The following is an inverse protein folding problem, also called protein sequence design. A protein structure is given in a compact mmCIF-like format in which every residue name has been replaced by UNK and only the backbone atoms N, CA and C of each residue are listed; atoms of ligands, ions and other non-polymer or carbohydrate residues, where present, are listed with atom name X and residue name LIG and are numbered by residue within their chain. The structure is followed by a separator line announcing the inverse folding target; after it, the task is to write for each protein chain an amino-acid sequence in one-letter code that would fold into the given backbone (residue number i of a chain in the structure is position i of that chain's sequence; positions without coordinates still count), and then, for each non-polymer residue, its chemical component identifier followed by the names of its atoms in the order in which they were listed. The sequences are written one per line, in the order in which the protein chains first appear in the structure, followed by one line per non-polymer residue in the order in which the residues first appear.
data_IF_747786603522
#
_entry.id   IF_747786603522
#
_cell.length_a   1.000
_cell.length_b   1.000
_cell.length_c   1.000
_cell.angle_alpha   90.00
_cell.angle_beta   90.00
_cell.angle_gamma   90.00
#
_symmetry.space_group_name_H-M   'P 1'
#
loop_
_entity.id
_entity.type
_entity.pdbx_description
1 polymer ?
#
# COMPACT_ATOMS: atom_id res chain seq x y z
N UNK A 1 -30.02 9.97 62.30
CA UNK A 1 -30.90 9.74 61.05
C UNK A 1 -29.72 9.95 60.00
N UNK A 2 -28.55 9.25 59.19
CA UNK A 2 -27.63 9.43 58.55
C UNK A 2 -27.92 8.69 57.20
N UNK A 3 -28.37 9.67 56.13
CA UNK A 3 -28.97 9.95 54.43
C UNK A 3 -27.60 9.30 53.74
N UNK A 4 -27.41 8.27 53.02
CA UNK A 4 -26.14 7.81 52.10
C UNK A 4 -27.11 7.85 51.32
N UNK A 5 -26.65 9.13 50.54
CA UNK A 5 -26.46 9.63 48.86
C UNK A 5 -25.54 8.32 48.04
N UNK A 6 -26.17 7.70 47.26
CA UNK A 6 -25.62 6.32 46.49
C UNK A 6 -25.20 7.45 45.46
N UNK A 7 -24.24 7.86 44.91
CA UNK A 7 -23.69 8.16 43.84
C UNK A 7 -23.87 6.63 42.54
N UNK A 8 -24.81 6.84 41.50
CA UNK A 8 -24.67 6.21 40.37
C UNK A 8 -24.07 6.54 39.47
N UNK A 9 -22.94 6.18 39.53
CA UNK A 9 -21.84 6.14 37.73
C UNK A 9 -22.78 5.55 36.83
N UNK A 10 -23.25 6.45 35.88
CA UNK A 10 -23.25 6.74 34.27
C UNK A 10 -22.60 6.28 33.68
N UNK A 11 -21.75 5.31 33.50
CA UNK A 11 -20.75 4.52 32.20
C UNK A 11 -21.91 5.02 30.72
N UNK A 12 -21.26 5.56 30.53
CA UNK A 12 -21.89 5.70 28.99
C UNK A 12 -21.08 4.83 28.02
N UNK A 13 -21.87 4.10 27.15
CA UNK A 13 -21.52 3.22 26.29
C UNK A 13 -19.97 3.74 25.41
N UNK A 14 -18.76 3.71 25.08
CA UNK A 14 -17.94 3.74 24.50
C UNK A 14 -18.12 3.46 22.64
N UNK A 15 -18.73 4.50 22.26
CA UNK A 15 -19.64 4.41 20.77
C UNK A 15 -18.04 3.87 19.99
N UNK A 16 -17.59 2.48 19.60
CA UNK A 16 -16.73 1.79 18.79
C UNK A 16 -17.14 2.76 18.06
N UNK A 17 -16.06 3.41 16.95
CA UNK A 17 -15.82 4.08 16.16
C UNK A 17 -16.07 2.48 14.78
N UNK A 18 -16.82 2.63 14.10
CA UNK A 18 -16.96 1.30 13.17
C UNK A 18 -16.18 1.97 12.20
N UNK A 19 -15.50 0.78 12.01
CA UNK A 19 -13.83 1.02 11.01
C UNK A 19 -14.65 1.13 9.45
N UNK A 20 -14.10 1.69 8.43
CA UNK A 20 -14.93 1.03 7.16
C UNK A 20 -14.02 -0.46 7.00
N UNK A 21 -14.93 -1.50 5.59
CA UNK A 21 -14.38 -2.82 5.66
C UNK A 21 -13.44 -2.59 4.20
N UNK A 22 -12.49 -2.82 4.40
CA UNK A 22 -11.95 -3.04 3.25
C UNK A 22 -11.77 -4.08 2.19
N UNK A 23 -12.11 -4.04 0.66
CA UNK A 23 -12.25 -5.36 -0.30
C UNK A 23 -11.66 -5.07 -1.40
N UNK A 24 -10.25 -5.98 -1.81
CA UNK A 24 -9.33 -5.71 -3.51
C UNK A 24 -10.33 -5.62 -4.65
N UNK A 25 -11.92 -6.57 -4.53
CA UNK A 25 -12.01 -6.35 -5.68
C UNK A 25 -12.53 -5.35 -6.40
N UNK A 26 -12.41 -3.89 -6.46
CA UNK A 26 -12.42 -2.96 -7.24
C UNK A 26 -10.75 -2.79 -7.98
N UNK A 27 -9.97 -3.22 -7.39
CA UNK A 27 -8.66 -3.22 -7.84
C UNK A 27 -8.43 -4.81 -8.76
N UNK A 28 -8.71 -5.81 -8.25
CA UNK A 28 -8.61 -6.87 -9.05
C UNK A 28 -9.49 -6.81 -10.39
N UNK A 29 -10.98 -6.52 -10.43
CA UNK A 29 -11.65 -6.28 -11.83
C UNK A 29 -10.72 -5.18 -12.35
N UNK A 30 -10.06 -4.38 -12.00
CA UNK A 30 -9.63 -3.47 -12.85
C UNK A 30 -8.45 -3.94 -13.83
N UNK A 31 -7.52 -4.71 -12.89
CA UNK A 31 -6.47 -5.47 -13.23
C UNK A 31 -7.09 -6.71 -14.26
N UNK A 32 -7.86 -7.18 -14.01
CA UNK A 32 -8.86 -8.04 -14.78
C UNK A 32 -9.14 -7.61 -16.71
N UNK A 33 -9.10 -6.64 -16.34
CA UNK A 33 -9.85 -5.77 -17.90
C UNK A 33 -8.63 -4.92 -18.46
N UNK A 34 -8.90 -4.38 -19.93
CA UNK A 34 -8.27 -3.75 -20.77
C UNK A 34 -7.11 -2.46 -20.05
N UNK A 35 -7.59 -2.03 -18.94
CA UNK A 35 -6.96 -1.03 -18.55
C UNK A 35 -5.97 -0.63 -17.76
N UNK A 36 -5.11 0.50 -18.26
CA UNK A 36 -3.48 0.59 -17.82
C UNK A 36 -3.86 0.17 -16.19
N UNK A 37 -2.49 -0.71 -16.02
CA UNK A 37 -2.55 -1.39 -14.41
C UNK A 37 -2.29 -0.18 -13.39
N UNK A 38 -1.46 0.63 -13.83
CA UNK A 38 -1.15 1.65 -12.58
C UNK A 38 -2.32 2.85 -12.49
N UNK A 39 -3.56 2.51 -13.82
CA UNK A 39 -4.89 3.16 -12.95
C UNK A 39 -5.77 2.22 -12.03
N UNK A 40 -5.27 1.10 -11.91
CA UNK A 40 -6.03 0.30 -10.70
C UNK A 40 -5.70 0.72 -9.24
N UNK A 41 -4.56 1.40 -9.32
CA UNK A 41 -4.00 1.57 -8.16
C UNK A 41 -5.31 3.07 -6.72
N UNK A 42 -5.19 2.57 -5.93
CA UNK A 42 -6.46 3.76 -5.54
C UNK A 42 -7.88 3.02 -5.27
N UNK A 43 -8.51 2.21 -6.08
CA UNK A 43 -10.01 1.69 -6.73
C UNK A 43 -10.58 1.21 -5.14
N UNK A 44 -9.66 -0.07 -5.18
CA UNK A 44 -9.98 0.11 -3.69
C UNK A 44 -10.32 0.71 -2.48
N UNK A 45 -9.20 1.13 -2.23
CA UNK A 45 -9.07 2.21 -1.30
C UNK A 45 -10.09 3.35 -1.20
N UNK A 46 -10.35 3.87 -2.66
CA UNK A 46 -11.85 4.81 -2.77
C UNK A 46 -12.79 4.09 -2.07
N UNK A 47 -13.27 3.08 -2.83
CA UNK A 47 -14.39 2.25 -2.14
C UNK A 47 -14.63 1.66 -0.77
N UNK A 48 -13.67 1.85 -0.11
CA UNK A 48 -13.83 1.48 0.95
C UNK A 48 -14.07 2.83 1.94
N UNK A 49 -13.45 3.95 1.17
CA UNK A 49 -13.42 5.36 2.01
C UNK A 49 -15.22 5.67 1.93
N UNK A 50 -15.24 5.57 1.31
CA UNK A 50 -17.18 5.80 0.80
C UNK A 50 -17.88 4.76 1.83
N UNK A 51 -17.67 3.94 2.49
CA UNK A 51 -17.83 2.96 3.39
C UNK A 51 -17.87 4.00 4.87
N UNK A 52 -18.48 3.55 5.88
CA UNK A 52 -19.23 4.36 7.13
C UNK A 52 -17.75 4.42 8.13
N UNK A 53 -16.97 5.81 8.27
CA UNK A 53 -16.08 6.51 8.78
C UNK A 53 -15.16 6.21 7.94
N UNK A 54 -15.19 6.18 6.96
CA UNK A 54 -13.99 6.07 5.62
C UNK A 54 -13.54 7.45 5.31
N UNK A 55 -14.18 8.63 5.14
CA UNK A 55 -13.59 9.83 5.21
C UNK A 55 -13.06 10.27 6.30
N UNK A 56 -13.03 10.19 7.42
CA UNK A 56 -12.46 10.67 8.78
C UNK A 56 -10.47 10.35 8.43
N UNK A 57 -10.14 11.07 9.11
CA UNK A 57 -8.28 10.98 8.84
C UNK A 57 -8.41 9.52 8.93
N UNK A 58 -8.78 8.81 10.30
CA UNK A 58 -8.33 7.21 10.50
C UNK A 58 -8.95 6.36 9.46
N UNK A 59 -10.12 7.09 8.97
CA UNK A 59 -10.72 5.85 8.13
C UNK A 59 -9.93 5.93 6.43
N UNK A 60 -9.69 7.18 6.34
CA UNK A 60 -8.76 7.50 5.08
C UNK A 60 -7.52 6.68 5.90
N UNK A 61 -6.75 6.83 6.55
CA UNK A 61 -5.34 6.29 6.60
C UNK A 61 -5.30 5.01 6.72
N UNK A 62 -6.55 3.76 7.19
CA UNK A 62 -6.61 2.59 7.00
C UNK A 62 -7.27 2.34 5.77
N UNK A 63 -8.07 2.36 4.92
CA UNK A 63 -8.67 2.15 3.79
C UNK A 63 -7.14 2.14 2.67
N UNK A 64 -6.26 3.88 2.54
CA UNK A 64 -5.49 3.55 1.78
C UNK A 64 -3.99 2.59 2.35
N UNK A 65 -3.66 2.27 3.68
CA UNK A 65 -3.12 1.72 4.38
C UNK A 65 -3.23 -0.18 3.59
N UNK A 66 -4.64 -0.24 3.85
CA UNK A 66 -4.74 -1.42 3.57
C UNK A 66 -4.84 -2.35 1.80
N UNK A 67 -5.19 -0.85 1.02
CA UNK A 67 -4.76 -1.38 -0.42
C UNK A 67 -3.69 -1.07 -0.34
N UNK A 68 -2.44 -0.53 0.00
CA UNK A 68 -0.94 -0.47 0.26
C UNK A 68 -0.60 -1.86 0.62
N UNK A 69 -0.59 -2.40 1.19
CA UNK A 69 -0.60 -3.75 1.99
C UNK A 69 -0.80 -4.90 1.05
N UNK A 70 -2.26 -4.80 0.36
CA UNK A 70 -2.65 -5.69 -0.84
C UNK A 70 -1.35 -5.47 -1.77
N UNK A 71 -0.83 -3.95 -2.21
CA UNK A 71 0.07 -4.01 -3.38
C UNK A 71 1.06 -4.54 -3.01
N UNK A 72 1.91 -4.98 -1.50
CA UNK A 72 3.02 -4.93 -0.96
C UNK A 72 3.35 -6.56 -1.34
N UNK A 73 2.00 -6.93 -0.68
CA UNK A 73 1.80 -8.79 -0.60
C UNK A 73 2.31 -9.03 -2.81
N UNK A 74 1.25 -8.21 -3.35
CA UNK A 74 2.18 -8.75 -4.85
C UNK A 74 3.05 -8.16 -5.17
N UNK A 75 3.87 -7.20 -4.83
CA UNK A 75 4.99 -6.70 -5.18
C UNK A 75 6.04 -7.79 -4.62
N UNK A 76 5.84 -8.16 -3.27
CA UNK A 76 6.89 -9.55 -2.75
C UNK A 76 6.86 -10.59 -3.81
N UNK A 77 5.54 -11.36 -4.15
CA UNK A 77 5.76 -12.26 -4.94
C UNK A 77 6.06 -12.01 -6.09
N UNK A 78 5.87 -10.86 -7.48
CA UNK A 78 6.70 -10.52 -8.46
C UNK A 78 7.96 -10.66 -8.37
N UNK A 79 8.56 -9.94 -7.35
CA UNK A 79 10.03 -9.84 -6.99
C UNK A 79 10.51 -11.23 -6.97
N UNK A 80 9.88 -12.09 -5.96
CA UNK A 80 10.74 -13.15 -5.84
C UNK A 80 10.65 -13.94 -7.04
N UNK A 81 9.93 -14.37 -8.36
CA UNK A 81 10.11 -14.16 -9.30
C UNK A 81 10.79 -13.52 -10.28
N UNK A 82 10.72 -12.79 -10.38
CA UNK A 82 11.92 -11.86 -10.85
C UNK A 82 13.55 -12.40 -10.72
N UNK A 83 13.67 -12.63 -9.26
CA UNK A 83 14.71 -12.42 -8.76
C UNK A 83 14.94 -14.31 -9.04
N UNK A 84 14.16 -15.63 -9.15
CA UNK A 84 14.14 -16.57 -9.09
C UNK A 84 14.80 -17.11 -10.48
N UNK A 85 13.98 -16.34 -12.01
CA UNK A 85 14.55 -16.18 -12.96
C UNK A 85 15.96 -15.45 -13.36
N UNK A 86 16.10 -13.88 -12.51
CA UNK A 86 17.74 -13.12 -12.23
C UNK A 86 18.55 -14.54 -12.21
N UNK A 87 18.45 -15.47 -11.22
CA UNK A 87 19.46 -16.01 -10.62
C UNK A 87 20.06 -17.55 -11.61
N UNK A 88 18.86 -17.49 -12.21
CA UNK A 88 18.66 -18.46 -13.13
C UNK A 88 19.53 -18.39 -14.61
N UNK A 89 19.48 -16.81 -15.15
CA UNK A 89 20.27 -16.21 -15.88
C UNK A 89 21.25 -16.12 -15.48
N UNK A 90 21.78 -15.40 -14.58
CA UNK A 90 22.95 -15.28 -13.87
C UNK A 90 23.66 -16.54 -14.03
N UNK A 91 23.25 -17.60 -13.73
CA UNK A 91 23.88 -19.20 -13.65
C UNK A 91 24.60 -19.86 -14.97
N UNK A 92 24.18 -18.97 -16.02
CA UNK A 92 24.45 -19.33 -17.52
C UNK A 92 25.57 -18.81 -17.98
N UNK A 93 26.92 -20.03 -18.60
CA UNK A 93 27.95 -20.01 -18.98
C UNK A 93 28.22 -18.39 -20.11
N UNK A 94 29.31 -17.70 -19.39
CA UNK A 94 29.53 -16.10 -20.02
C UNK A 94 28.24 -14.83 -19.65
N UNK A 95 27.48 -15.17 -18.46
CA UNK A 95 26.84 -14.53 -18.27
C UNK A 95 27.49 -13.08 -17.78
N UNK A 96 27.01 -12.22 -18.46
CA UNK A 96 27.85 -10.43 -18.55
C UNK A 96 27.57 -9.68 -17.04
N UNK A 97 28.72 -9.18 -16.44
CA UNK A 97 28.34 -8.06 -15.10
C UNK A 97 27.37 -6.38 -15.82
N UNK A 98 26.37 -6.38 -15.02
CA UNK A 98 26.53 -6.60 -13.22
C UNK A 98 25.34 -7.87 -13.83
N UNK A 99 25.80 -9.02 -13.13
CA UNK A 99 24.36 -10.04 -13.11
C UNK A 99 23.33 -9.23 -12.24
N UNK A 100 22.37 -9.81 -13.45
CA UNK A 100 20.70 -9.32 -13.11
C UNK A 100 20.41 -10.12 -11.73
N UNK A 101 20.47 -10.71 -11.25
CA UNK A 101 20.32 -10.60 -9.80
C UNK A 101 21.13 -9.51 -8.67
N UNK A 102 22.03 -9.32 -9.14
CA UNK A 102 22.79 -8.01 -8.12
C UNK A 102 21.64 -6.96 -8.68
N UNK A 103 21.89 -6.20 -9.71
CA UNK A 103 20.90 -4.39 -10.25
C UNK A 103 19.50 -5.08 -9.64
N UNK A 104 18.89 -6.06 -10.18
CA UNK A 104 17.53 -6.17 -9.11
C UNK A 104 17.53 -5.96 -7.90
N UNK A 105 18.38 -6.61 -7.09
CA UNK A 105 18.21 -5.77 -5.80
C UNK A 105 19.13 -4.71 -4.97
N UNK A 106 19.97 -4.30 -6.29
CA UNK A 106 19.81 -2.73 -5.85
C UNK A 106 19.06 -1.65 -6.44
N UNK A 107 18.17 -2.12 -7.33
CA UNK A 107 17.29 -1.22 -8.04
C UNK A 107 16.01 -1.60 -6.99
N UNK A 108 15.57 -2.24 -6.12
CA UNK A 108 14.67 -2.57 -5.35
C UNK A 108 15.16 -1.68 -3.63
N UNK A 109 16.24 -1.46 -3.69
CA UNK A 109 16.92 -0.86 -2.33
C UNK A 109 16.62 0.48 -2.72
N UNK A 110 17.02 0.95 -4.21
CA UNK A 110 16.53 2.52 -4.30
C UNK A 110 15.87 2.80 -4.29
N UNK A 111 14.49 1.69 -4.86
CA UNK A 111 13.12 1.86 -5.17
C UNK A 111 12.64 2.44 -3.46
N UNK A 112 12.95 1.50 -2.49
CA UNK A 112 12.75 1.74 -1.35
C UNK A 112 13.09 2.98 -0.57
N UNK A 113 13.98 3.64 -0.84
CA UNK A 113 14.68 4.87 -0.50
C UNK A 113 13.73 5.70 -0.75
N UNK A 114 13.69 6.10 -2.36
CA UNK A 114 12.82 6.43 -3.17
C UNK A 114 11.41 7.02 -2.88
N UNK A 115 10.73 5.92 -2.44
CA UNK A 115 9.60 5.64 -2.41
C UNK A 115 9.17 6.34 -0.85
N UNK A 116 10.36 6.30 0.21
CA UNK A 116 10.29 6.39 1.28
C UNK A 116 10.47 7.98 1.69
N UNK A 117 11.31 8.78 0.79
CA UNK A 117 11.80 9.80 0.75
C UNK A 117 10.35 11.16 0.36
N UNK A 118 10.16 10.49 -1.08
CA UNK A 118 8.91 11.19 -1.77
C UNK A 118 7.89 11.01 -1.10
N UNK A 119 7.45 10.07 -0.16
CA UNK A 119 6.13 10.12 0.71
C UNK A 119 6.21 10.85 1.80
N UNK A 120 7.28 10.93 2.52
CA UNK A 120 7.74 11.87 3.66
C UNK A 120 7.77 13.28 2.97
N UNK A 121 7.73 13.56 1.74
CA UNK A 121 7.97 15.25 1.41
C UNK A 121 6.43 15.16 1.29
N UNK A 122 5.66 14.44 0.89
CA UNK A 122 4.10 14.29 0.51
C UNK A 122 3.59 14.70 1.99
N UNK A 123 3.80 14.55 3.06
CA UNK A 123 3.48 14.50 4.37
C UNK A 123 3.76 15.89 4.38
N UNK A 124 5.25 16.27 4.35
CA UNK A 124 6.06 17.71 4.90
C UNK A 124 5.08 19.26 4.33
N UNK A 125 4.22 18.84 3.15
CA UNK A 125 3.84 19.61 2.22
C UNK A 125 2.40 20.03 3.12
N UNK A 126 1.73 19.27 4.06
CA UNK A 126 0.67 19.39 4.70
C UNK A 126 1.44 20.44 6.06
N UNK A 127 2.73 20.81 6.18
CA UNK A 127 2.60 21.46 7.42
C UNK A 127 2.28 21.45 9.14
N UNK A 128 2.15 20.20 9.25
CA UNK A 128 1.65 19.65 10.63
C UNK A 128 0.00 19.20 10.27
N UNK A 129 -0.69 19.87 9.50
CA UNK A 129 -1.98 19.49 9.06
C UNK A 129 -2.60 18.09 8.97
N UNK A 130 -4.20 17.73 9.67
CA UNK A 130 -4.31 16.23 9.50
C UNK A 130 -4.51 15.55 8.24
N UNK A 131 -4.26 16.47 7.21
CA UNK A 131 -4.12 15.39 6.03
C UNK A 131 -2.87 15.32 5.45
N UNK A 132 -1.88 15.33 6.19
CA UNK A 132 -0.43 15.03 6.52
C UNK A 132 0.06 13.22 5.99
N UNK A 133 -0.84 12.69 7.23
CA UNK A 133 -1.06 11.34 7.33
C UNK A 133 -1.52 10.32 5.90
N UNK A 134 -3.43 11.11 5.62
CA UNK A 134 -3.43 10.25 4.58
C UNK A 134 -2.90 10.34 3.05
N UNK A 135 -2.16 11.95 3.05
CA UNK A 135 -1.18 12.33 1.74
C UNK A 135 -0.29 11.26 2.01
N UNK A 136 0.32 11.17 2.96
CA UNK A 136 1.29 10.26 3.12
C UNK A 136 1.21 8.22 2.39
N UNK A 137 0.26 8.49 3.34
CA UNK A 137 -0.44 6.89 2.91
C UNK A 137 -1.14 6.84 1.49
N UNK A 138 -1.93 7.94 0.86
CA UNK A 138 -1.88 7.84 -0.46
C UNK A 138 -0.55 7.70 -1.42
N UNK A 139 0.16 8.36 -1.44
CA UNK A 139 1.79 8.33 -1.75
C UNK A 139 2.52 6.82 -1.56
N UNK A 140 2.61 6.14 -1.04
CA UNK A 140 2.81 4.79 -0.36
C UNK A 140 1.72 3.36 -1.20
N UNK A 141 0.86 3.91 -1.15
CA UNK A 141 -0.22 3.30 -1.92
C UNK A 141 0.31 3.09 -3.01
N UNK A 142 -0.01 4.29 -3.66
CA UNK A 142 0.70 4.32 -5.38
C UNK A 142 1.85 4.03 -5.87
N UNK A 143 2.72 4.39 -5.15
CA UNK A 143 4.23 4.05 -5.49
C UNK A 143 4.35 2.11 -5.60
N UNK A 144 3.90 1.93 -3.96
CA UNK A 144 3.97 0.26 -4.00
C UNK A 144 3.56 -0.11 -4.93
N UNK A 145 2.22 0.34 -5.46
CA UNK A 145 1.28 -0.63 -6.55
C UNK A 145 1.98 -0.45 -7.97
N UNK A 146 2.56 0.87 -8.39
CA UNK A 146 3.45 1.26 -9.45
C UNK A 146 4.48 0.04 -10.07
N UNK A 147 5.60 -0.16 -8.30
CA UNK A 147 6.37 -1.24 -8.41
C UNK A 147 5.56 -2.56 -8.34
N UNK A 148 4.79 -2.83 -7.94
CA UNK A 148 4.30 -3.99 -8.14
C UNK A 148 4.04 -4.73 -9.86
N UNK A 149 3.36 -3.31 -10.32
CA UNK A 149 3.00 -3.82 -11.94
C UNK A 149 4.40 -3.72 -12.90
N UNK A 150 5.00 -3.18 -12.51
CA UNK A 150 6.74 -2.64 -12.83
C UNK A 150 7.60 -4.05 -13.15
N UNK A 151 7.25 -4.85 -11.63
CA UNK A 151 7.99 -6.33 -11.45
C UNK A 151 7.13 -7.39 -12.37
N UNK A 152 5.85 -7.11 -12.30
CA UNK A 152 4.58 -8.27 -12.87
C UNK A 152 5.39 -8.06 -14.78
N UNK A 153 5.27 -6.82 -15.18
CA UNK A 153 5.93 -6.15 -16.49
C UNK A 153 7.01 -7.29 -16.91
N UNK A 154 8.05 -7.51 -15.83
CA UNK A 154 9.76 -7.96 -16.32
C UNK A 154 8.86 -9.34 -16.34
N UNK A 155 7.81 -10.20 -15.74
CA UNK A 155 7.64 -11.60 -15.74
C UNK A 155 6.60 -11.69 -16.98
N UNK A 156 6.16 -10.97 -17.50
CA UNK A 156 5.41 -10.61 -18.84
C UNK A 156 6.08 -10.65 -20.44
N UNK A 157 7.04 -10.06 -19.88
CA UNK A 157 7.64 -9.53 -21.21
C UNK A 157 9.18 -10.42 -21.96
N UNK A 158 9.53 -11.00 -20.76
CA UNK A 158 10.71 -12.25 -21.07
C UNK A 158 12.14 -11.21 -21.35
N UNK A 159 13.12 -12.04 -21.13
CA UNK A 159 14.37 -11.19 -21.38
C UNK A 159 14.54 -11.21 -22.61
#
# INVERSE_FOLDING_TARGET
MRILIALALLSAPAMARDMPTFDPAPALNCLASDAAPDSCAGLAANACMEGQGGFSTVGMGFCLGAERDWWDDRLNVAYGEVLTRAKTQDAQPNTPDPHQAVALRDMQRAWIAFRDAACGYEAARWTGGTGAGPAAAQCLLILTARQANRLDGYLREGP
#
